data_IF_769456684122
#
_entry.id   IF_769456684122
#
_cell.length_a   1.000
_cell.length_b   1.000
_cell.length_c   1.000
_cell.angle_alpha   90.00
_cell.angle_beta   90.00
_cell.angle_gamma   90.00
#
_symmetry.space_group_name_H-M   'P 1'
#
loop_
_entity.id
_entity.type
_entity.pdbx_description
1 polymer ?
#
# COMPACT_ATOMS: atom_id res chain seq x y z
N UNK A 1 0.55 -6.47 -8.55
CA UNK A 1 2.06 -7.38 -9.26
C UNK A 1 2.09 -7.11 -10.52
N UNK A 2 1.46 -7.26 -11.52
CA UNK A 2 2.07 -6.91 -13.02
C UNK A 2 2.83 -5.75 -12.99
N UNK A 3 2.87 -4.85 -12.46
CA UNK A 3 3.35 -3.50 -12.22
C UNK A 3 5.01 -3.56 -11.94
N UNK A 4 4.97 -4.53 -10.78
CA UNK A 4 6.13 -4.86 -9.99
C UNK A 4 7.11 -5.79 -11.10
N UNK A 5 6.30 -7.24 -11.83
CA UNK A 5 7.01 -7.48 -12.63
C UNK A 5 7.50 -7.43 -13.80
N UNK A 6 6.98 -6.25 -14.27
CA UNK A 6 6.98 -5.44 -15.64
C UNK A 6 8.82 -4.46 -14.81
N UNK A 7 8.91 -4.13 -13.98
CA UNK A 7 10.10 -3.81 -13.55
C UNK A 7 11.19 -4.53 -12.91
N UNK A 8 11.16 -5.71 -13.47
CA UNK A 8 11.96 -7.26 -13.00
C UNK A 8 12.26 -7.47 -11.75
N UNK A 9 11.36 -6.89 -10.63
CA UNK A 9 10.75 -7.30 -8.82
C UNK A 9 10.71 -8.87 -9.33
N UNK A 10 11.71 -9.65 -8.08
CA UNK A 10 11.18 -10.59 -7.66
C UNK A 10 10.04 -10.47 -6.45
N UNK A 11 8.60 -10.90 -7.27
CA UNK A 11 7.58 -11.03 -5.83
C UNK A 11 7.14 -12.10 -5.28
N UNK A 12 7.06 -11.83 -4.45
CA UNK A 12 6.41 -13.14 -3.14
C UNK A 12 5.14 -12.91 -2.83
N UNK A 13 4.59 -13.76 -3.20
CA UNK A 13 2.98 -13.41 -2.80
C UNK A 13 2.43 -14.59 -1.97
N UNK A 14 1.89 -14.04 -0.76
CA UNK A 14 1.56 -14.86 0.53
C UNK A 14 -0.03 -15.05 0.09
N UNK A 15 -0.25 -16.55 0.52
CA UNK A 15 -1.95 -16.91 0.34
C UNK A 15 -1.90 -17.69 0.98
N UNK A 16 -3.64 -17.76 1.39
CA UNK A 16 -3.97 -19.12 2.36
C UNK A 16 -4.63 -20.21 1.41
N UNK A 17 -4.76 -20.22 0.34
CA UNK A 17 -5.19 -21.15 -0.46
C UNK A 17 -4.63 -20.97 -2.03
N UNK A 18 -4.15 -21.90 -2.76
CA UNK A 18 -3.32 -22.65 -4.12
C UNK A 18 -3.76 -22.19 -5.11
N UNK A 19 -5.54 -22.03 -5.12
CA UNK A 19 -6.14 -22.10 -6.52
C UNK A 19 -5.59 -19.94 -7.05
N UNK A 20 -4.87 -20.40 -7.65
CA UNK A 20 -4.50 -19.28 -8.63
C UNK A 20 -5.02 -19.44 -10.31
N UNK A 21 -5.04 -18.20 -10.81
CA UNK A 21 -5.73 -17.90 -11.93
C UNK A 21 -4.17 -18.12 -13.01
N UNK A 22 -4.48 -19.52 -14.03
CA UNK A 22 -3.81 -19.59 -15.04
C UNK A 22 -2.46 -18.65 -15.58
N UNK A 23 -2.70 -17.15 -15.68
CA UNK A 23 -2.56 -16.24 -16.11
C UNK A 23 -0.94 -15.77 -15.09
N UNK A 24 -0.99 -16.39 -14.54
CA UNK A 24 0.35 -16.10 -13.70
C UNK A 24 1.30 -17.12 -13.96
N UNK A 25 1.34 -18.17 -14.92
CA UNK A 25 1.80 -19.52 -14.55
C UNK A 25 3.30 -19.07 -15.44
N UNK A 26 3.22 -17.96 -16.39
CA UNK A 26 4.64 -17.56 -17.22
C UNK A 26 5.66 -16.88 -16.11
N UNK A 27 5.01 -16.28 -15.25
CA UNK A 27 5.81 -15.14 -13.86
C UNK A 27 6.65 -16.43 -13.27
N UNK A 28 5.49 -17.05 -12.97
CA UNK A 28 6.20 -19.20 -12.26
C UNK A 28 7.13 -19.20 -12.48
N UNK A 29 6.98 -19.53 -14.20
CA UNK A 29 8.11 -20.49 -14.45
C UNK A 29 9.07 -19.63 -14.84
N UNK A 30 9.50 -18.64 -14.94
CA UNK A 30 10.61 -17.62 -14.65
C UNK A 30 11.46 -17.30 -13.91
N UNK A 31 10.19 -17.90 -12.64
CA UNK A 31 11.38 -17.54 -10.99
C UNK A 31 10.94 -16.07 -10.57
N UNK A 32 10.28 -15.17 -11.39
CA UNK A 32 10.03 -14.06 -10.89
C UNK A 32 8.65 -14.13 -9.88
N UNK A 33 7.59 -14.76 -10.21
CA UNK A 33 6.94 -14.64 -9.09
C UNK A 33 6.90 -15.71 -8.02
N UNK A 34 6.98 -16.11 -6.99
CA UNK A 34 6.59 -17.15 -6.34
C UNK A 34 5.68 -16.99 -5.70
N UNK A 35 5.09 -18.52 -4.91
CA UNK A 35 3.56 -18.18 -3.62
C UNK A 35 4.17 -18.81 -2.57
N UNK A 36 3.63 -18.25 -1.82
CA UNK A 36 3.91 -18.59 -0.11
C UNK A 36 3.10 -18.80 0.60
N UNK A 37 2.79 -20.00 1.46
CA UNK A 37 1.62 -19.85 2.43
C UNK A 37 1.67 -19.39 3.45
N UNK A 38 0.68 -18.37 4.09
CA UNK A 38 0.25 -17.03 5.25
C UNK A 38 0.83 -17.53 6.45
N UNK A 39 0.67 -18.86 6.55
CA UNK A 39 0.99 -19.66 7.76
C UNK A 39 2.29 -20.33 7.86
N UNK A 40 3.14 -19.64 7.07
CA UNK A 40 4.54 -19.82 7.26
C UNK A 40 4.46 -18.59 8.42
N UNK A 41 4.57 -17.39 8.36
CA UNK A 41 4.82 -16.23 8.73
C UNK A 41 3.79 -15.96 10.04
N UNK A 42 2.39 -16.36 9.81
CA UNK A 42 1.54 -15.86 11.09
C UNK A 42 0.14 -17.08 10.30
N UNK A 43 -0.34 -17.99 11.04
CA UNK A 43 -1.87 -18.41 10.90
C UNK A 43 -2.90 -17.95 11.07
N UNK A 44 -3.43 -17.29 9.91
CA UNK A 44 -4.69 -17.21 9.88
C UNK A 44 -6.00 -18.07 10.58
N UNK A 45 -6.52 -17.19 12.07
CA UNK A 45 -7.77 -18.12 12.57
C UNK A 45 -9.14 -16.99 11.80
N UNK A 46 -9.53 -18.68 11.58
CA UNK A 46 -11.05 -18.76 10.92
C UNK A 46 -11.99 -17.40 11.85
N UNK A 47 -12.62 -16.26 11.71
CA UNK A 47 -13.32 -15.37 12.52
C UNK A 47 -12.19 -13.88 12.95
N UNK A 48 -10.72 -13.86 12.57
CA UNK A 48 -10.49 -12.39 13.11
C UNK A 48 -10.68 -11.66 11.49
N UNK A 49 -10.50 -10.96 12.18
CA UNK A 49 -10.66 -9.30 11.38
C UNK A 49 -9.16 -9.18 10.19
N UNK A 50 -10.15 -9.09 9.46
CA UNK A 50 -8.75 -9.40 7.86
C UNK A 50 -8.06 -8.15 8.13
N UNK A 51 -8.31 -7.14 8.11
CA UNK A 51 -7.26 -5.87 8.39
C UNK A 51 -6.59 -5.76 9.48
N UNK A 52 -7.04 -5.95 10.60
CA UNK A 52 -6.05 -6.22 11.89
C UNK A 52 -4.76 -7.45 11.36
N UNK A 53 -5.73 -8.10 10.86
CA UNK A 53 -4.37 -9.29 10.91
C UNK A 53 -3.47 -8.84 9.41
N UNK A 54 -3.70 -8.69 8.20
CA UNK A 54 -3.06 -7.85 7.32
C UNK A 54 -2.28 -7.28 8.37
N UNK A 55 -2.08 -6.11 8.72
CA UNK A 55 -1.49 -5.43 9.35
C UNK A 55 -0.25 -5.97 9.99
N UNK A 56 -0.61 -6.67 11.38
CA UNK A 56 0.62 -7.57 12.04
C UNK A 56 0.91 -8.50 11.20
N UNK A 57 0.73 -8.91 10.06
CA UNK A 57 1.08 -10.07 9.11
C UNK A 57 2.29 -8.91 8.42
N UNK A 58 2.09 -8.27 7.97
CA UNK A 58 3.05 -7.48 7.18
C UNK A 58 4.34 -7.35 8.11
N UNK A 59 4.00 -6.69 9.36
CA UNK A 59 4.76 -6.27 10.44
C UNK A 59 6.04 -7.55 10.36
N UNK A 60 4.82 -8.89 11.15
CA UNK A 60 5.90 -9.97 11.15
C UNK A 60 6.73 -10.63 9.68
N UNK A 61 6.38 -10.30 8.74
CA UNK A 61 6.93 -10.87 7.70
C UNK A 61 8.20 -10.26 7.13
N UNK A 62 8.25 -8.67 7.57
CA UNK A 62 9.24 -7.69 7.42
C UNK A 62 10.51 -7.93 8.26
N UNK A 63 9.79 -7.78 9.66
CA UNK A 63 10.88 -8.77 10.90
C UNK A 63 11.42 -9.73 9.85
N UNK A 64 11.00 -11.31 10.00
CA UNK A 64 11.48 -12.23 9.87
C UNK A 64 12.26 -12.76 8.94
N UNK A 65 11.69 -12.01 7.31
CA UNK A 65 12.39 -11.83 6.20
C UNK A 65 13.57 -10.49 5.88
N UNK A 66 12.44 -9.50 6.17
CA UNK A 66 13.23 -8.13 5.41
C UNK A 66 12.56 -7.94 4.14
N UNK A 67 13.37 -7.02 3.20
CA UNK A 67 13.02 -6.50 2.15
C UNK A 67 11.34 -5.52 1.92
N UNK A 68 10.73 -5.52 1.02
CA UNK A 68 9.91 -4.27 0.47
C UNK A 68 8.23 -5.36 0.76
N UNK A 69 7.60 -4.82 1.60
CA UNK A 69 6.01 -5.07 1.44
C UNK A 69 5.50 -3.91 0.64
N UNK A 70 4.49 -4.39 -0.06
CA UNK A 70 3.35 -3.51 -0.58
C UNK A 70 2.19 -4.27 -1.14
N UNK A 71 0.70 -3.49 -0.97
CA UNK A 71 -0.70 -3.53 -0.74
C UNK A 71 -0.48 -4.47 -2.56
N UNK A 72 -1.64 -5.01 -2.66
CA UNK A 72 -1.69 -5.20 -3.84
C UNK A 72 -2.13 -4.77 -4.53
N UNK A 73 -2.91 -3.56 -4.21
CA UNK A 73 -3.45 -2.55 -5.37
C UNK A 73 -2.66 -1.12 -5.35
N UNK A 74 -1.12 -1.64 -4.83
CA UNK A 74 -0.13 -0.67 -5.44
C UNK A 74 0.75 -0.95 -6.69
N UNK A 75 0.53 0.50 -7.62
CA UNK A 75 1.02 0.24 -9.05
C UNK A 75 2.60 0.90 -9.26
N UNK A 76 3.10 0.06 -9.48
CA UNK A 76 4.60 0.58 -9.35
C UNK A 76 4.89 1.27 -10.67
N UNK A 77 5.21 2.77 -10.83
CA UNK A 77 5.79 2.87 -12.16
C UNK A 77 6.78 3.22 -12.43
N UNK A 78 7.84 3.17 -11.24
CA UNK A 78 9.37 3.49 -11.36
C UNK A 78 9.83 2.65 -10.10
N UNK A 79 11.21 1.88 -9.80
CA UNK A 79 12.12 1.23 -9.82
C UNK A 79 12.08 2.25 -8.00
N UNK A 80 12.21 1.39 -6.91
CA UNK A 80 12.07 1.98 -5.84
C UNK A 80 13.27 2.42 -5.52
N UNK A 81 13.99 3.37 -4.53
CA UNK A 81 15.17 4.09 -4.40
C UNK A 81 15.61 2.89 -3.36
N UNK A 82 16.96 2.65 -3.14
CA UNK A 82 17.86 1.63 -2.83
C UNK A 82 18.03 1.63 -1.42
N UNK A 83 17.36 2.72 -0.52
CA UNK A 83 17.26 2.88 1.23
C UNK A 83 16.89 1.85 1.68
N UNK A 84 17.05 1.20 2.58
CA UNK A 84 17.12 0.09 3.45
C UNK A 84 15.87 0.43 4.65
N UNK A 85 15.37 1.46 4.40
CA UNK A 85 13.96 2.24 5.04
C UNK A 85 13.68 2.89 4.10
N UNK A 86 12.31 1.86 4.38
CA UNK A 86 10.53 2.76 3.00
C UNK A 86 9.67 2.85 4.02
N UNK A 87 9.15 4.17 4.22
CA UNK A 87 8.19 4.46 5.00
C UNK A 87 7.19 5.35 4.29
N UNK A 88 6.08 4.61 3.28
CA UNK A 88 4.73 5.54 2.78
C UNK A 88 4.35 6.37 3.27
N UNK A 89 3.18 7.59 2.66
CA UNK A 89 2.71 8.37 3.76
C UNK A 89 1.59 8.32 2.60
N UNK A 90 0.35 8.63 3.14
CA UNK A 90 -0.73 9.37 2.62
C UNK A 90 -1.17 10.67 2.86
N UNK A 91 -2.15 11.71 2.33
CA UNK A 91 -2.66 12.54 2.71
C UNK A 91 -4.17 12.30 3.25
N UNK A 92 -4.33 13.26 4.59
CA UNK A 92 -5.64 13.14 5.66
C UNK A 92 -5.60 14.43 5.83
N UNK A 93 -6.96 14.04 6.53
CA UNK A 93 -7.46 15.56 7.45
C UNK A 93 -7.18 15.92 8.35
N UNK A 94 -6.52 16.90 9.12
CA UNK A 94 -6.46 17.18 10.24
C UNK A 94 -7.78 17.10 11.05
N UNK A 95 -7.43 16.49 12.33
CA UNK A 95 -8.49 16.05 13.47
C UNK A 95 -8.45 17.54 14.09
N UNK A 96 -9.79 17.44 14.38
CA UNK A 96 -10.19 18.68 15.20
C UNK A 96 -10.67 19.80 15.15
N UNK A 97 -11.29 21.09 15.38
CA UNK A 97 -11.33 22.74 15.14
C UNK A 97 -11.52 22.47 13.50
N UNK A 98 -9.89 22.46 12.94
CA UNK A 98 -9.50 22.55 11.42
C UNK A 98 -9.33 21.10 10.60
N UNK A 99 -10.70 20.24 10.45
CA UNK A 99 -11.34 19.60 9.87
C UNK A 99 -10.65 19.42 8.53
N UNK A 100 -10.52 20.87 7.82
CA UNK A 100 -10.70 21.18 6.21
C UNK A 100 -9.03 21.29 5.70
N UNK A 101 -8.07 21.43 7.15
CA UNK A 101 -7.01 21.69 6.27
C UNK A 101 -5.70 20.03 6.66
N UNK A 102 -5.56 19.98 5.20
CA UNK A 102 -4.83 18.49 4.32
C UNK A 102 -3.56 18.70 5.06
N UNK A 103 -3.29 17.18 5.62
CA UNK A 103 -1.37 16.82 5.88
C UNK A 103 -1.97 16.21 5.63
N UNK A 104 -0.68 15.28 6.11
CA UNK A 104 -0.53 13.92 5.76
C UNK A 104 0.07 12.97 6.88
N UNK A 105 -0.07 11.92 6.66
CA UNK A 105 0.45 11.28 7.80
C UNK A 105 0.83 9.56 7.28
N UNK A 106 2.00 8.63 8.13
CA UNK A 106 2.26 7.91 7.12
C UNK A 106 1.26 6.25 7.47
N UNK A 107 1.78 5.70 6.02
CA UNK A 107 0.67 4.83 5.64
C UNK A 107 1.59 3.36 5.60
N UNK A 108 1.22 1.95 5.72
CA UNK A 108 1.48 1.31 5.31
C UNK A 108 1.41 0.23 3.91
N UNK A 109 1.16 1.11 3.02
CA UNK A 109 0.97 0.27 1.28
C UNK A 109 2.16 -0.24 1.13
N UNK A 110 3.21 0.79 1.31
CA UNK A 110 4.84 0.34 0.87
C UNK A 110 5.45 0.74 2.06
N UNK A 111 6.15 -0.93 2.57
CA UNK A 111 7.11 -0.81 3.53
C UNK A 111 8.17 -1.36 3.05
N UNK A 112 9.21 -0.58 3.50
CA UNK A 112 10.93 -1.38 3.67
C UNK A 112 11.67 -1.23 5.02
N UNK A 113 11.68 -3.03 5.26
CA UNK A 113 12.77 -2.69 6.28
C UNK A 113 13.74 -4.19 6.72
N UNK A 114 14.75 -3.61 7.17
CA UNK A 114 15.91 -5.07 7.28
C UNK A 114 15.08 -6.40 7.66
N UNK A 115 15.43 -7.50 7.82
CA UNK A 115 15.56 -8.43 8.76
C UNK A 115 15.97 -8.25 9.96
N UNK A 116 14.98 -8.63 11.01
CA UNK A 116 15.32 -8.60 12.31
C UNK A 116 15.58 -6.93 12.92
N UNK A 117 14.89 -5.88 12.21
CA UNK A 117 14.78 -4.39 12.45
C UNK A 117 13.96 -4.32 13.97
N UNK A 118 14.70 -3.52 14.76
CA UNK A 118 14.21 -2.80 16.24
C UNK A 118 13.13 -2.52 16.59
N UNK A 119 12.39 -1.55 15.56
CA UNK A 119 11.19 -0.73 15.68
C UNK A 119 10.40 -2.07 15.28
N UNK A 120 10.85 -2.42 14.17
CA UNK A 120 9.49 -3.64 13.59
C UNK A 120 9.35 -4.46 14.99
N UNK A 121 9.97 -5.19 15.75
CA UNK A 121 10.24 -5.98 16.73
C UNK A 121 9.09 -5.52 18.20
N UNK A 122 9.39 -4.30 18.35
CA UNK A 122 9.17 -3.33 19.22
C UNK A 122 7.58 -3.04 18.70
N UNK A 123 7.34 -2.96 17.99
CA UNK A 123 5.62 -2.75 17.43
C UNK A 123 4.82 -4.16 17.25
N UNK A 124 5.55 -5.17 16.96
CA UNK A 124 4.70 -6.40 16.84
C UNK A 124 4.79 -6.91 18.50
N UNK A 125 5.49 -6.44 19.37
CA UNK A 125 5.55 -7.17 20.55
C UNK A 125 3.99 -6.26 21.28
N UNK A 126 3.99 -5.24 21.30
CA UNK A 126 3.30 -3.96 21.51
C UNK A 126 1.63 -4.01 21.14
N UNK A 127 1.57 -4.48 20.20
CA UNK A 127 0.52 -4.94 18.97
C UNK A 127 0.26 -6.42 19.89
N UNK A 128 0.37 -7.26 19.82
CA UNK A 128 0.55 -8.93 20.45
C UNK A 128 -0.22 -8.67 21.78
N UNK A 129 0.88 -7.80 22.98
CA UNK A 129 0.21 -7.67 23.79
C UNK A 129 -0.64 -6.81 23.80
N UNK A 130 -1.26 -5.94 23.13
CA UNK A 130 -2.80 -5.56 23.25
C UNK A 130 -3.72 -6.44 23.49
N UNK A 131 -3.51 -7.39 22.02
CA UNK A 131 -4.74 -8.39 21.73
C UNK A 131 -4.76 -9.19 23.16
N UNK A 132 -3.75 -9.86 23.31
CA UNK A 132 -3.74 -10.58 25.15
C UNK A 132 -4.03 -9.98 26.22
N UNK A 133 -4.40 -8.65 26.18
CA UNK A 133 -5.04 -7.76 27.27
C UNK A 133 -6.76 -7.73 26.73
N UNK A 134 -7.21 -8.12 25.48
CA UNK A 134 -8.58 -7.85 24.82
C UNK A 134 -9.04 -6.22 24.33
N UNK A 135 -7.53 -5.67 24.21
CA UNK A 135 -7.82 -3.89 24.25
C UNK A 135 -7.59 -4.52 22.58
N UNK A 136 -8.94 -3.51 21.88
CA UNK A 136 -9.30 -3.31 20.36
C UNK A 136 -7.49 -1.97 20.02
N UNK A 137 -6.30 -2.31 19.48
CA UNK A 137 -5.80 -1.11 19.01
C UNK A 137 -5.82 -1.68 17.47
N UNK A 138 -6.32 0.23 16.64
CA UNK A 138 -5.56 -0.11 15.13
C UNK A 138 -4.05 -0.19 14.83
N UNK A 139 -4.07 -1.47 14.70
CA UNK A 139 -2.61 -1.58 13.97
C UNK A 139 -1.62 -0.16 13.78
N UNK A 140 -2.16 0.36 12.19
CA UNK A 140 -1.87 1.40 11.67
C UNK A 140 -1.61 3.00 13.18
N UNK A 141 -2.80 2.98 14.12
CA UNK A 141 -2.37 4.06 14.97
C UNK A 141 -1.37 3.49 15.74
N UNK A 142 -1.69 2.75 16.17
CA UNK A 142 -0.28 1.83 16.73
C UNK A 142 1.51 2.67 16.36
N UNK A 143 1.54 1.97 15.16
CA UNK A 143 2.53 2.36 13.82
C UNK A 143 2.93 3.74 13.98
N UNK A 144 1.60 4.64 13.77
CA UNK A 144 2.14 5.91 13.48
C UNK A 144 2.13 6.44 14.78
N UNK A 145 2.33 6.33 16.08
CA UNK A 145 2.54 6.67 17.16
C UNK A 145 3.60 6.22 17.73
N UNK A 146 3.92 5.44 17.16
CA UNK A 146 5.41 4.57 17.93
C UNK A 146 6.59 5.09 16.52
N UNK A 147 6.13 5.51 15.55
CA UNK A 147 7.30 6.07 14.63
C UNK A 147 7.43 7.53 14.94
N UNK A 148 6.52 8.41 15.32
CA UNK A 148 6.72 9.65 15.73
C UNK A 148 7.68 10.08 16.18
N UNK A 149 7.78 8.92 17.72
CA UNK A 149 9.04 9.32 18.74
C UNK A 149 10.09 8.63 17.95
N UNK A 150 10.42 7.85 16.63
CA UNK A 150 11.43 7.15 16.39
C UNK A 150 12.30 7.93 15.31
N UNK A 151 13.99 7.81 15.14
CA UNK A 151 14.42 8.40 13.98
C UNK A 151 14.17 8.07 12.47
N UNK A 152 13.47 6.99 12.26
CA UNK A 152 12.73 6.89 11.09
C UNK A 152 11.56 7.62 10.57
N UNK A 153 10.83 8.77 11.78
CA UNK A 153 9.81 9.41 11.10
C UNK A 153 10.56 10.37 10.11
N UNK A 154 11.85 10.84 10.21
CA UNK A 154 12.48 11.42 9.36
C UNK A 154 12.91 11.15 8.00
N UNK A 155 12.39 9.66 7.64
CA UNK A 155 12.53 8.98 6.59
C UNK A 155 11.40 8.82 5.88
N UNK A 156 10.24 8.81 6.53
CA UNK A 156 9.15 9.19 5.65
C UNK A 156 8.61 9.33 4.84
N UNK A 157 8.35 9.32 3.37
CA UNK A 157 8.32 10.00 2.37
C UNK A 157 7.06 10.82 1.89
N UNK A 158 7.38 11.39 0.89
CA UNK A 158 6.09 12.46 1.01
C UNK A 158 4.94 11.59 0.21
N UNK A 159 3.72 12.25 0.25
CA UNK A 159 2.32 11.20 -0.26
C UNK A 159 2.63 11.03 -1.64
N UNK A 160 2.81 12.85 -2.24
CA UNK A 160 2.87 12.05 -3.91
C UNK A 160 4.31 11.33 -4.78
N UNK A 161 5.16 10.74 -3.62
CA UNK A 161 5.88 9.77 -3.99
C UNK A 161 5.51 8.32 -4.24
N UNK A 162 4.78 7.66 -3.40
CA UNK A 162 4.02 6.76 -3.26
C UNK A 162 2.15 6.33 -3.21
N UNK A 163 1.37 7.28 -2.22
CA UNK A 163 0.19 7.65 -2.33
C UNK A 163 -0.47 8.85 -3.12
N UNK A 164 -0.06 9.89 -4.05
CA UNK A 164 -0.39 10.62 -4.54
C UNK A 164 -2.04 11.03 -4.73
N UNK A 165 -2.39 9.33 -4.97
CA UNK A 165 -4.05 9.40 -5.30
C UNK A 165 -4.52 9.45 -4.30
N UNK A 166 -5.44 10.84 -3.63
CA UNK A 166 -6.34 10.58 -2.14
C UNK A 166 -7.39 9.63 -2.15
N UNK A 167 -7.53 8.78 -0.99
CA UNK A 167 -8.91 7.70 -0.99
C UNK A 167 -10.19 8.18 -1.16
N UNK A 168 -10.02 9.82 -0.54
CA UNK A 168 -11.65 10.41 -1.31
C UNK A 168 -12.08 10.77 -2.32
N UNK A 169 -10.99 10.94 -3.24
CA UNK A 169 -10.93 11.32 -4.77
C UNK A 169 -10.95 9.81 -6.10
N UNK A 170 -10.66 8.89 -5.29
CA UNK A 170 -9.62 7.81 -6.02
C UNK A 170 -10.72 7.49 -7.01
N UNK A 171 -12.31 7.43 -7.09
CA UNK A 171 -13.11 7.69 -8.00
C UNK A 171 -12.59 8.23 -9.32
N UNK A 172 -12.19 9.69 -9.03
CA UNK A 172 -11.83 10.52 -10.02
C UNK A 172 -10.72 9.95 -11.36
N UNK A 173 -9.88 8.67 -10.29
CA UNK A 173 -9.16 7.99 -11.50
C UNK A 173 -9.47 7.23 -12.75
N UNK A 174 -10.45 6.88 -12.11
CA UNK A 174 -11.24 6.26 -13.33
C UNK A 174 -11.67 6.58 -14.72
N UNK A 175 -12.67 7.90 -14.26
CA UNK A 175 -13.40 9.20 -14.97
C UNK A 175 -12.81 10.39 -15.37
N UNK A 176 -12.20 11.01 -14.95
CA UNK A 176 -11.85 12.17 -15.22
C UNK A 176 -10.42 11.82 -15.98
N UNK A 177 -9.66 12.70 -17.13
CA UNK A 177 -8.53 13.03 -18.11
C UNK A 177 -7.73 13.90 -16.97
N UNK A 178 -7.91 14.28 -16.05
CA UNK A 178 -7.41 15.29 -14.89
C UNK A 178 -7.41 14.53 -13.23
N UNK A 179 -6.66 15.23 -12.73
CA UNK A 179 -6.69 14.63 -11.28
C UNK A 179 -6.55 16.03 -10.06
N UNK A 180 -7.81 16.22 -9.72
CA UNK A 180 -8.18 17.25 -8.75
C UNK A 180 -8.42 17.09 -7.37
N UNK A 181 -7.28 17.59 -6.88
CA UNK A 181 -6.82 17.17 -5.09
C UNK A 181 -7.73 18.77 -4.46
N UNK A 182 -9.23 17.95 -3.99
CA UNK A 182 -9.77 18.96 -3.74
C UNK A 182 -9.09 19.65 -2.28
N UNK A 183 -9.44 20.62 -1.47
CA UNK A 183 -8.92 21.45 -0.33
C UNK A 183 -7.50 21.83 -0.07
N UNK A 184 -7.28 22.25 -1.30
CA UNK A 184 -5.89 23.35 -1.38
C UNK A 184 -4.63 22.66 -1.50
N UNK A 185 -4.57 21.89 -1.96
CA UNK A 185 -3.54 20.62 -2.59
C UNK A 185 -3.62 21.02 -4.31
N UNK A 186 -2.31 21.62 -4.82
CA UNK A 186 -2.05 21.93 -6.26
C UNK A 186 -3.08 21.06 -7.08
N UNK A 187 -4.03 21.23 -8.19
CA UNK A 187 -4.23 20.47 -8.92
C UNK A 187 -2.88 19.63 -9.86
N UNK A 188 -3.22 18.70 -9.73
CA UNK A 188 -2.01 17.42 -10.54
C UNK A 188 -2.89 17.11 -11.74
N UNK A 189 -2.51 17.11 -12.88
CA UNK A 189 -2.79 16.23 -14.26
C UNK A 189 -2.16 14.87 -13.99
N UNK A 190 -2.85 14.20 -14.73
CA UNK A 190 -2.75 12.42 -14.86
C UNK A 190 -1.32 12.62 -15.20
N UNK A 191 -0.78 13.40 -16.22
CA UNK A 191 0.73 13.25 -16.69
C UNK A 191 1.76 13.73 -15.60
N UNK A 192 1.79 14.87 -14.94
CA UNK A 192 2.05 14.79 -13.74
C UNK A 192 2.02 13.89 -12.45
N UNK A 193 1.28 13.53 -12.16
CA UNK A 193 1.24 12.47 -11.29
C UNK A 193 2.12 10.97 -11.60
N UNK A 194 1.90 10.68 -13.18
CA UNK A 194 2.43 9.54 -13.63
C UNK A 194 4.34 10.00 -13.73
N UNK A 195 4.42 11.41 -13.89
CA UNK A 195 6.06 11.41 -13.96
C UNK A 195 6.51 11.74 -12.77
N UNK A 196 5.70 11.73 -11.86
CA UNK A 196 6.76 12.19 -10.63
C UNK A 196 6.35 11.12 -9.48
N UNK A 197 5.47 10.15 -9.39
CA UNK A 197 5.70 9.36 -8.41
C UNK A 197 6.19 7.53 -8.98
N UNK A 198 6.93 7.30 -7.62
CA UNK A 198 7.15 6.18 -7.92
C UNK A 198 6.25 4.33 -7.94
N UNK A 199 4.96 5.16 -7.05
CA UNK A 199 3.62 4.02 -6.84
C UNK A 199 2.85 5.21 -6.57
N UNK A 200 1.94 4.32 -7.09
CA UNK A 200 -0.07 4.79 -7.36
C UNK A 200 -0.57 3.53 -6.33
N UNK A 201 -1.09 4.03 -4.84
CA UNK A 201 -2.49 3.65 -4.01
C UNK A 201 -3.89 3.36 -5.28
N UNK A 202 -4.09 2.60 -5.72
CA UNK A 202 -5.42 2.82 -5.94
C UNK A 202 -6.58 2.44 -5.41
N UNK A 203 -6.73 2.09 -4.12
CA UNK A 203 -7.43 2.27 -3.15
C UNK A 203 -8.83 0.98 -3.58
N UNK A 204 -8.49 -0.26 -3.68
CA UNK A 204 -9.65 -1.34 -4.43
C UNK A 204 -10.22 -1.21 -3.37
N UNK A 205 -10.17 -2.03 -2.06
CA UNK A 205 -11.18 -1.39 -0.99
C UNK A 205 -12.32 -0.45 -1.34
N UNK A 206 -11.77 0.56 -1.49
CA UNK A 206 -12.96 2.23 -1.48
C UNK A 206 -13.46 2.12 -2.77
N UNK A 207 -12.37 1.60 -3.79
CA UNK A 207 -13.51 1.70 -4.82
C UNK A 207 -14.33 0.53 -5.23
N UNK A 208 -13.94 -0.09 -4.61
CA UNK A 208 -15.29 -1.47 -5.18
C UNK A 208 -16.07 -1.67 -3.77
N UNK A 209 -16.16 -1.10 -2.70
CA UNK A 209 -17.08 -0.96 -1.48
C UNK A 209 -18.08 0.23 -1.86
N UNK A 210 -17.17 1.31 -2.15
CA UNK A 210 -18.00 2.31 -2.04
C UNK A 210 -18.39 3.30 -3.11
N UNK A 211 -17.79 3.42 -4.37
CA UNK A 211 -17.80 3.77 -5.53
C UNK A 211 -18.65 3.37 -6.55
N UNK A 212 -18.63 1.60 -6.43
CA UNK A 212 -19.37 0.93 -7.28
C UNK A 212 -19.05 1.20 -8.80
N UNK A 213 -17.18 1.00 -9.08
CA UNK A 213 -16.85 1.60 -10.35
C UNK A 213 -17.76 0.83 -11.69
N UNK A 214 -17.80 1.18 -12.65
CA UNK A 214 -18.99 0.87 -14.05
C UNK A 214 -17.74 0.73 -15.23
N UNK A 215 -16.82 -0.31 -15.13
CA UNK A 215 -15.99 -0.59 -15.56
C UNK A 215 -16.17 -0.57 -17.04
N UNK A 216 -16.99 -0.22 -17.93
CA UNK A 216 -17.36 0.37 -19.08
C UNK A 216 -17.65 1.58 -19.53
N UNK A 217 -17.31 2.20 -18.49
CA UNK A 217 -17.67 3.85 -18.18
C UNK A 217 -16.35 4.80 -18.13
N UNK A 218 -15.01 3.72 -18.03
CA UNK A 218 -13.94 4.25 -18.29
C UNK A 218 -13.91 5.28 -18.84
N UNK A 219 -13.09 6.42 -18.47
CA UNK A 219 -12.32 6.94 -19.54
C UNK A 219 -11.16 7.27 -20.11
N UNK A 220 -11.12 6.99 -21.38
CA UNK A 220 -9.50 6.38 -21.82
C UNK A 220 -8.36 7.17 -21.49
N UNK A 221 -9.17 8.20 -21.35
CA UNK A 221 -7.78 9.42 -20.97
C UNK A 221 -7.57 9.65 -19.44
N UNK A 222 -8.14 8.59 -19.11
CA UNK A 222 -8.17 8.32 -17.28
C UNK A 222 -6.77 8.18 -16.83
N UNK A 223 -6.12 8.36 -15.52
CA UNK A 223 -5.17 7.76 -14.54
C UNK A 223 -5.16 6.38 -14.77
N UNK A 224 -6.81 5.37 -14.57
CA UNK A 224 -6.13 3.94 -14.85
C UNK A 224 -6.53 4.07 -15.98
N UNK A 225 -7.07 4.19 -16.98
CA UNK A 225 -6.82 3.80 -18.27
C UNK A 225 -5.51 3.75 -18.81
N UNK A 226 -4.97 5.07 -18.19
CA UNK A 226 -3.21 5.05 -18.39
C UNK A 226 -2.28 3.99 -18.04
N UNK A 227 -2.96 4.03 -16.64
CA UNK A 227 -2.06 2.57 -15.95
C UNK A 227 -2.30 1.32 -16.59
N UNK A 228 -3.42 0.79 -17.24
CA UNK A 228 -3.76 -0.34 -17.61
C UNK A 228 -2.83 -0.24 -18.96
N UNK A 229 -2.68 1.09 -19.46
CA UNK A 229 -2.40 0.68 -21.06
C UNK A 229 -0.43 0.83 -20.24
N UNK A 230 -0.22 1.02 -19.57
CA UNK A 230 1.61 0.58 -19.21
C UNK A 230 1.90 -0.72 -19.12
N UNK A 231 0.58 -1.66 -18.60
CA UNK A 231 1.09 -3.20 -18.18
C UNK A 231 0.45 -3.72 -19.43
N UNK A 232 -0.61 -3.46 -20.40
CA UNK A 232 -0.72 -4.65 -21.75
C UNK A 232 -0.72 -3.60 -22.58
N UNK A 233 -0.05 -2.77 -23.54
CA UNK A 233 0.80 -2.46 -24.35
C UNK A 233 1.94 -1.84 -24.45
#
# INVERSE_FOLDING_TARGET
>A
IMSWLRLDYQVELYIDTLNLPKYFDRYRKSGQLSFKCIKEIMPYSSGAEILPYSDLFRYKLLFQTGGTWADTDMFLLKKLPKDDIIISSEHTFQSGAFKSKLTWVANIGVLRFPKGDQFLENLIFKIENSFKKAEYLDNMIVFRKKLKNHPYFDLVSPPNMYCGLCWWNCKESFYSDHYTIKYGVKNQTNNEMLNSATSIHLWNNITHTKHNIDFNKINPDSLYARLYNIIFN
#
